data_IF_082223959710
#
_entry.id   IF_082223959710
#
_cell.length_a   1.000
_cell.length_b   1.000
_cell.length_c   1.000
_cell.angle_alpha   90.00
_cell.angle_beta   90.00
_cell.angle_gamma   90.00
#
_symmetry.space_group_name_H-M   'P 1'
#
loop_
_entity.id
_entity.type
_entity.pdbx_description
1 polymer ?
#
# COMPACT_ATOMS: atom_id res chain seq x y z
N UNK A 1 19.43 20.91 27.97
CA UNK A 1 17.98 20.88 27.98
C UNK A 1 17.16 21.52 28.80
N UNK A 2 16.38 22.41 29.02
CA UNK A 2 15.80 22.44 30.75
C UNK A 2 14.66 21.32 30.71
N UNK A 3 14.63 21.13 32.34
CA UNK A 3 13.90 19.97 32.63
C UNK A 3 12.27 20.71 32.52
N UNK A 4 12.19 21.49 32.43
CA UNK A 4 10.58 21.68 32.46
C UNK A 4 9.82 22.30 31.14
N UNK A 5 8.63 21.95 31.12
CA UNK A 5 8.14 22.43 29.61
C UNK A 5 7.52 23.46 30.28
N UNK A 6 7.23 24.87 29.54
CA UNK A 6 6.08 26.15 29.52
C UNK A 6 4.92 25.67 29.48
N UNK A 7 3.93 26.01 30.37
CA UNK A 7 2.74 25.56 30.87
C UNK A 7 1.92 25.97 29.45
N UNK A 8 2.17 27.22 29.44
CA UNK A 8 1.16 28.33 28.22
C UNK A 8 1.66 28.33 26.99
N UNK A 9 2.49 27.98 26.60
CA UNK A 9 3.36 27.55 25.25
C UNK A 9 3.53 26.21 24.82
N UNK A 10 3.38 25.15 25.86
CA UNK A 10 3.95 23.48 25.82
C UNK A 10 5.16 23.33 25.20
N UNK A 11 5.89 24.50 25.39
CA UNK A 11 7.23 24.21 24.36
C UNK A 11 8.58 23.98 25.99
N UNK A 12 9.48 23.42 25.04
CA UNK A 12 10.57 23.03 25.74
C UNK A 12 11.98 24.25 25.64
N UNK A 13 12.53 24.86 26.67
CA UNK A 13 13.88 25.40 26.24
C UNK A 13 14.96 25.09 26.01
N UNK A 14 15.69 24.71 25.03
CA UNK A 14 17.01 24.78 24.48
C UNK A 14 17.75 25.50 24.53
N UNK A 15 18.59 26.05 25.28
CA UNK A 15 20.12 26.51 24.83
C UNK A 15 21.42 25.81 24.21
N UNK A 16 21.97 26.37 22.98
CA UNK A 16 22.73 26.20 22.24
C UNK A 16 23.80 27.34 22.51
N UNK A 17 24.96 26.79 22.39
CA UNK A 17 25.89 27.69 22.56
C UNK A 17 27.18 27.27 21.31
N UNK A 18 26.91 28.60 20.82
CA UNK A 18 27.61 28.40 19.37
C UNK A 18 29.06 29.20 19.49
N UNK A 19 30.45 28.76 19.08
CA UNK A 19 31.72 30.10 18.75
C UNK A 19 31.15 30.92 18.05
N UNK A 20 31.18 32.20 18.28
CA UNK A 20 30.87 33.77 17.63
C UNK A 20 32.26 35.04 17.66
N UNK A 21 33.00 34.16 17.37
CA UNK A 21 34.44 34.96 17.82
C UNK A 21 34.13 36.33 16.24
N UNK A 22 33.51 36.52 15.29
CA UNK A 22 33.67 37.14 14.05
C UNK A 22 32.44 37.95 14.50
N UNK A 23 31.74 37.53 15.74
CA UNK A 23 30.39 38.58 15.79
C UNK A 23 28.83 38.79 14.57
N UNK A 24 29.43 37.46 14.21
CA UNK A 24 28.01 37.21 13.00
C UNK A 24 26.87 37.10 13.68
N UNK A 25 26.83 36.02 14.97
CA UNK A 25 25.19 35.61 15.07
C UNK A 25 24.92 37.50 16.43
N UNK A 26 24.46 38.28 16.01
CA UNK A 26 23.53 39.47 16.92
C UNK A 26 22.61 38.60 17.61
N UNK A 27 22.46 39.30 18.88
CA UNK A 27 20.87 39.15 19.59
C UNK A 27 20.11 39.45 19.14
N UNK A 28 18.94 38.88 19.58
CA UNK A 28 17.45 38.54 19.06
C UNK A 28 17.41 38.90 17.37
N UNK A 29 18.57 38.08 16.74
CA UNK A 29 18.13 37.24 15.67
C UNK A 29 17.44 36.01 15.54
N UNK A 30 16.68 35.60 14.56
CA UNK A 30 15.80 34.74 14.39
C UNK A 30 17.13 33.43 13.34
N UNK A 31 16.75 32.16 13.82
CA UNK A 31 17.42 31.70 12.83
C UNK A 31 16.49 29.87 13.27
N UNK A 32 16.99 29.18 11.75
CA UNK A 32 16.19 28.08 11.90
C UNK A 32 17.64 27.24 12.00
N UNK A 33 16.34 26.31 12.80
CA UNK A 33 17.56 24.77 13.61
C UNK A 33 16.32 23.94 13.10
N UNK A 34 17.47 23.11 12.36
CA UNK A 34 17.28 21.53 12.16
C UNK A 34 17.74 20.38 13.56
N UNK A 35 16.79 19.77 14.16
CA UNK A 35 17.59 19.44 15.52
C UNK A 35 17.40 17.82 14.69
N UNK A 36 18.66 16.72 14.76
CA UNK A 36 18.14 15.29 14.24
C UNK A 36 18.29 15.06 15.63
N UNK A 37 17.29 14.06 15.74
CA UNK A 37 17.08 13.02 16.78
C UNK A 37 17.44 11.77 16.20
N UNK A 38 18.53 11.07 17.29
CA UNK A 38 19.64 10.31 16.70
C UNK A 38 18.59 8.97 16.04
N UNK A 39 19.37 8.61 15.17
CA UNK A 39 18.74 7.45 13.76
C UNK A 39 18.48 6.57 15.35
N UNK A 40 17.36 5.81 14.54
CA UNK A 40 17.65 4.11 14.89
C UNK A 40 17.39 3.65 14.36
N UNK A 41 18.73 2.83 14.64
CA UNK A 41 19.45 1.81 13.67
C UNK A 41 18.54 0.66 13.57
N UNK A 42 18.82 -0.33 11.94
CA UNK A 42 17.93 -1.30 12.16
C UNK A 42 16.67 -1.43 12.16
N UNK A 43 15.97 -0.10 10.91
CA UNK A 43 14.48 0.13 11.32
C UNK A 43 14.06 -0.29 9.46
N UNK A 44 13.33 -1.21 9.55
CA UNK A 44 12.14 -0.77 7.83
C UNK A 44 11.50 0.35 8.08
N UNK A 45 11.97 0.93 6.70
CA UNK A 45 10.97 2.19 6.46
C UNK A 45 10.84 2.20 4.75
N UNK A 46 9.85 2.58 4.78
CA UNK A 46 8.65 2.77 3.40
C UNK A 46 8.86 4.04 3.03
N UNK A 47 8.07 4.55 1.54
CA UNK A 47 7.78 5.78 1.70
C UNK A 47 6.02 5.57 1.80
N UNK A 48 5.62 6.86 2.24
CA UNK A 48 4.04 6.81 3.00
C UNK A 48 3.33 6.82 1.68
N UNK A 49 3.62 6.54 0.32
CA UNK A 49 2.53 6.62 -0.75
C UNK A 49 2.51 4.90 -0.95
N UNK A 50 3.27 3.97 -0.40
CA UNK A 50 3.64 2.56 -0.26
C UNK A 50 2.04 2.30 1.18
N UNK A 51 1.68 3.54 1.71
CA UNK A 51 0.88 2.62 2.86
C UNK A 51 -1.28 3.19 2.63
N UNK A 52 -1.51 2.17 2.65
CA UNK A 52 -2.52 1.86 2.30
C UNK A 52 -3.83 1.81 3.67
N UNK A 53 -4.53 2.81 3.99
CA UNK A 53 -4.98 3.10 5.16
C UNK A 53 -6.03 2.80 4.62
N UNK A 54 -6.84 1.59 5.44
CA UNK A 54 -8.57 0.98 5.57
C UNK A 54 -8.95 0.99 6.81
N UNK A 55 -9.44 2.58 7.23
CA UNK A 55 -10.57 2.37 8.47
C UNK A 55 -9.47 2.49 9.70
N UNK A 56 -9.05 1.50 10.07
CA UNK A 56 -8.08 1.70 11.37
C UNK A 56 -7.19 0.92 11.26
N UNK A 57 -7.16 0.44 10.37
CA UNK A 57 -5.95 -0.46 9.43
C UNK A 57 -4.81 0.05 8.97
N UNK A 58 -3.52 -0.27 9.07
CA UNK A 58 -2.81 0.27 7.50
C UNK A 58 -2.18 -1.19 7.30
N UNK A 59 -2.13 -0.82 6.41
CA UNK A 59 -1.70 -2.11 5.27
C UNK A 59 -0.98 -1.74 4.06
N UNK A 60 0.09 -2.77 4.00
CA UNK A 60 1.19 -2.53 2.42
C UNK A 60 0.99 -3.80 1.76
N UNK A 61 1.23 -3.76 0.64
CA UNK A 61 0.91 -4.96 -0.61
C UNK A 61 2.53 -5.41 -1.08
N UNK A 62 2.87 -6.73 -0.56
CA UNK A 62 4.05 -6.78 -0.84
C UNK A 62 3.94 -8.11 -1.46
N UNK A 63 4.92 -7.49 -2.66
CA UNK A 63 5.10 -8.36 -4.16
C UNK A 63 5.96 -9.71 -4.04
N UNK A 64 4.77 -10.98 -3.95
CA UNK A 64 5.44 -12.03 -3.86
C UNK A 64 5.83 -12.69 -4.80
N UNK A 65 5.42 -12.80 -5.92
CA UNK A 65 6.09 -12.99 -7.26
C UNK A 65 6.05 -11.78 -8.14
N UNK A 66 5.85 -12.12 -9.79
CA UNK A 66 5.88 -10.77 -10.49
C UNK A 66 3.91 -11.43 -10.93
N UNK A 67 3.65 -10.32 -10.81
CA UNK A 67 2.33 -9.77 -10.78
C UNK A 67 1.05 -10.49 -9.97
N UNK A 68 2.01 -10.89 -8.19
CA UNK A 68 0.89 -11.17 -7.09
C UNK A 68 1.61 -10.57 -6.20
N UNK A 69 0.54 -10.14 -5.38
CA UNK A 69 0.72 -9.05 -4.40
C UNK A 69 -0.29 -9.42 -3.34
N UNK A 70 0.65 -9.63 -1.75
CA UNK A 70 -0.26 -9.73 -0.31
C UNK A 70 -0.39 -8.80 0.56
N UNK A 71 -1.56 -8.46 0.58
CA UNK A 71 -1.68 -6.85 2.03
C UNK A 71 -1.06 -8.56 3.31
N UNK A 72 0.05 -7.13 3.92
CA UNK A 72 0.29 -7.34 4.76
C UNK A 72 0.08 -6.15 5.62
N UNK A 73 -0.68 -6.42 6.90
CA UNK A 73 -1.19 -5.57 8.18
C UNK A 73 0.18 -5.09 8.64
N UNK A 74 0.16 -3.54 8.57
CA UNK A 74 1.46 -3.06 9.15
C UNK A 74 1.77 -2.32 10.78
N UNK A 75 2.13 -2.18 11.36
CA UNK A 75 2.36 -1.14 13.05
C UNK A 75 3.50 0.02 12.36
N UNK A 76 2.68 1.10 11.89
CA UNK A 76 3.55 2.26 11.64
C UNK A 76 4.45 2.96 13.06
N UNK A 77 5.37 3.47 12.63
CA UNK A 77 5.89 4.42 13.77
C UNK A 77 6.30 5.78 13.21
N UNK A 78 7.34 6.13 13.46
CA UNK A 78 8.11 7.69 13.19
C UNK A 78 7.72 8.01 11.67
N UNK A 79 7.43 9.26 11.53
CA UNK A 79 6.90 9.39 9.88
C UNK A 79 8.54 10.96 9.91
N UNK A 80 9.08 10.58 8.95
CA UNK A 80 9.90 11.62 8.19
C UNK A 80 10.45 11.79 7.17
N UNK A 81 10.78 13.06 6.90
CA UNK A 81 11.00 13.08 5.26
C UNK A 81 10.54 12.31 4.33
N UNK A 82 8.88 12.40 4.29
CA UNK A 82 8.16 11.50 3.17
C UNK A 82 8.16 9.91 3.84
N UNK A 83 8.74 9.42 4.15
CA UNK A 83 9.30 8.06 4.93
C UNK A 83 8.34 7.76 6.07
N UNK A 84 8.18 6.46 5.72
CA UNK A 84 7.30 5.80 7.26
C UNK A 84 7.79 4.91 7.84
N UNK A 85 8.78 4.84 9.40
CA UNK A 85 9.29 3.06 9.90
C UNK A 85 7.95 2.16 10.21
N UNK A 86 8.13 1.02 9.79
CA UNK A 86 7.61 0.09 10.22
C UNK A 86 8.20 -0.38 11.31
N UNK A 87 7.32 -0.51 12.55
CA UNK A 87 7.52 -1.74 13.34
C UNK A 87 7.54 -3.09 13.14
N UNK A 88 6.35 -3.56 12.47
CA UNK A 88 6.23 -4.79 12.26
C UNK A 88 5.43 -4.97 11.07
N UNK A 89 5.31 -6.25 10.69
CA UNK A 89 4.47 -6.88 8.93
C UNK A 89 5.10 -6.95 8.22
N UNK A 90 6.53 -6.12 7.90
CA UNK A 90 7.18 -6.57 7.16
C UNK A 90 8.54 -6.64 7.27
N UNK A 91 9.70 -7.09 6.67
CA UNK A 91 10.86 -7.23 6.48
C UNK A 91 11.77 -6.86 5.75
N UNK A 92 12.86 -6.29 6.36
CA UNK A 92 13.83 -6.14 5.68
C UNK A 92 13.91 -6.46 3.94
N UNK A 93 14.14 -6.10 2.82
CA UNK A 93 14.42 -7.02 1.74
C UNK A 93 12.86 -7.45 0.74
N UNK A 94 11.68 -6.63 1.64
CA UNK A 94 10.31 -7.01 0.90
C UNK A 94 10.16 -5.97 -0.06
N UNK A 95 9.45 -6.24 -1.09
CA UNK A 95 9.36 -5.33 -1.79
C UNK A 95 8.11 -4.64 -1.94
N UNK A 96 7.87 -3.81 -1.86
CA UNK A 96 6.57 -3.13 -1.38
C UNK A 96 6.21 -2.38 -2.50
N UNK A 97 4.56 -2.13 -2.86
CA UNK A 97 4.33 -1.65 -4.31
C UNK A 97 3.89 0.23 -3.75
N UNK A 98 4.67 0.89 -4.21
CA UNK A 98 4.56 2.60 -3.38
C UNK A 98 3.37 3.37 -4.29
N UNK A 99 2.27 3.04 -5.17
CA UNK A 99 1.52 3.10 -6.32
C UNK A 99 -0.01 2.40 -6.06
N UNK A 100 -0.65 3.33 -4.97
CA UNK A 100 -2.28 2.95 -5.15
C UNK A 100 -2.53 2.71 -6.77
N UNK A 101 -2.20 3.30 -7.45
CA UNK A 101 -2.77 3.04 -9.16
C UNK A 101 -2.82 1.75 -9.36
N UNK A 102 -1.68 1.20 -9.12
CA UNK A 102 -1.05 -0.32 -9.79
C UNK A 102 -2.58 -1.60 -9.17
N UNK A 103 -2.62 -1.46 -7.70
CA UNK A 103 -3.96 -2.08 -7.08
C UNK A 103 -5.25 -1.74 -7.98
N UNK A 104 -5.71 -1.03 -8.44
CA UNK A 104 -6.70 -0.19 -9.27
C UNK A 104 -6.75 -1.27 -10.62
N UNK A 105 -5.45 -1.08 -11.39
CA UNK A 105 -5.57 -1.72 -12.40
C UNK A 105 -5.06 -3.13 -12.76
N UNK A 106 -4.50 -3.88 -10.93
CA UNK A 106 -4.91 -4.90 -11.24
C UNK A 106 -6.27 -5.86 -10.69
N UNK A 107 -7.24 -5.16 -10.42
CA UNK A 107 -8.58 -5.33 -9.81
C UNK A 107 -8.89 -5.17 -11.09
N UNK A 108 -8.92 -4.35 -11.65
CA UNK A 108 -9.77 -3.84 -13.39
C UNK A 108 -9.38 -5.14 -14.01
N UNK A 109 -8.45 -5.43 -14.56
CA UNK A 109 -7.75 -6.36 -15.18
C UNK A 109 -8.13 -8.23 -14.77
N UNK A 110 -8.37 -8.28 -13.43
CA UNK A 110 -8.62 -9.68 -13.00
C UNK A 110 -10.39 -9.69 -13.03
N UNK A 111 -11.11 -8.68 -12.66
CA UNK A 111 -12.37 -8.53 -13.20
C UNK A 111 -12.79 -8.60 -14.84
N UNK A 112 -11.86 -7.78 -15.80
CA UNK A 112 -12.53 -8.01 -17.33
C UNK A 112 -11.96 -9.21 -17.27
N UNK A 113 -10.81 -10.04 -17.11
CA UNK A 113 -10.47 -11.37 -17.18
C UNK A 113 -11.39 -12.35 -16.92
N UNK A 114 -12.43 -12.28 -15.78
CA UNK A 114 -13.85 -12.81 -15.20
C UNK A 114 -14.70 -12.64 -16.35
N UNK A 115 -15.00 -11.77 -16.25
CA UNK A 115 -15.90 -11.30 -17.24
C UNK A 115 -16.05 -11.54 -18.92
N UNK A 116 -14.81 -11.90 -19.06
CA UNK A 116 -14.41 -12.57 -20.51
C UNK A 116 -14.58 -13.95 -20.18
N UNK A 117 -14.24 -14.57 -19.39
CA UNK A 117 -14.81 -16.39 -19.10
C UNK A 117 -15.88 -16.71 -18.76
N UNK A 118 -16.75 -15.33 -18.01
CA UNK A 118 -17.84 -15.90 -18.43
C UNK A 118 -18.80 -15.81 -19.38
N UNK A 119 -18.29 -14.84 -20.71
CA UNK A 119 -18.71 -14.76 -21.70
C UNK A 119 -18.50 -15.42 -22.42
N UNK A 120 -17.42 -16.33 -22.31
CA UNK A 120 -16.83 -17.37 -23.17
C UNK A 120 -17.32 -18.77 -22.44
N UNK A 121 -17.66 -18.81 -21.34
CA UNK A 121 -18.73 -19.88 -20.84
C UNK A 121 -19.71 -20.15 -21.54
N UNK A 122 -21.09 -18.27 -21.41
CA UNK A 122 -22.03 -18.60 -22.04
C UNK A 122 -22.10 -19.43 -23.72
N UNK A 123 -21.13 -18.48 -23.99
CA UNK A 123 -21.01 -18.92 -25.92
C UNK A 123 -20.72 -20.18 -26.13
N UNK A 124 -20.06 -20.66 -25.12
CA UNK A 124 -19.89 -22.56 -25.39
C UNK A 124 -21.20 -23.39 -25.14
N UNK A 125 -22.08 -22.65 -24.13
CA UNK A 125 -23.53 -23.79 -23.33
C UNK A 125 -24.09 -23.47 -24.60
N UNK A 126 -23.83 -22.19 -25.66
CA UNK A 126 -25.13 -21.90 -26.46
C UNK A 126 -25.00 -22.24 -27.85
N UNK A 127 -23.28 -23.16 -28.08
CA UNK A 127 -23.58 -23.73 -29.45
C UNK A 127 -23.17 -25.46 -29.25
N UNK A 128 -23.35 -25.59 -27.94
CA UNK A 128 -23.92 -26.90 -27.69
C UNK A 128 -25.20 -27.44 -27.95
N UNK A 129 -25.84 -26.54 -27.98
CA UNK A 129 -27.38 -26.37 -28.12
C UNK A 129 -28.19 -26.45 -29.32
N UNK A 130 -26.99 -26.28 -30.71
CA UNK A 130 -27.20 -25.49 -32.10
C UNK A 130 -27.02 -26.57 -32.87
N UNK A 131 -26.32 -28.02 -32.56
CA UNK A 131 -26.10 -29.29 -33.49
C UNK A 131 -26.59 -30.80 -33.42
N UNK A 132 -27.74 -30.59 -34.38
CA UNK A 132 -29.06 -31.53 -34.37
C UNK A 132 -28.85 -32.79 -34.98
N UNK A 133 -29.76 -33.67 -34.49
CA UNK A 133 -30.13 -34.35 -36.36
C UNK A 133 -31.78 -35.03 -35.76
N UNK A 134 -32.36 -34.32 -36.70
CA UNK A 134 -33.43 -35.50 -37.35
C UNK A 134 -32.88 -36.01 -37.83
N UNK A 135 -32.87 -37.39 -37.65
CA UNK A 135 -32.45 -38.58 -38.78
C UNK A 135 -33.12 -40.12 -37.77
N UNK A 136 -34.06 -40.54 -37.58
CA UNK A 136 -34.59 -41.99 -37.50
C UNK A 136 -35.57 -42.33 -38.80
N UNK A 137 -36.24 -43.10 -39.53
CA UNK A 137 -37.24 -43.21 -39.75
C UNK A 137 -38.12 -44.61 -39.22
N UNK A 138 -39.72 -44.49 -38.94
CA UNK A 138 -40.84 -46.06 -39.08
C UNK A 138 -39.85 -47.13 -39.42
N UNK A 139 -40.64 -47.87 -38.84
CA UNK A 139 -40.89 -49.16 -39.07
C UNK A 139 -41.66 -49.76 -37.53
N UNK A 140 -42.70 -50.22 -36.95
CA UNK A 140 -43.95 -50.55 -38.08
C UNK A 140 -44.92 -51.77 -36.11
N UNK A 141 -46.28 -51.95 -36.64
CA UNK A 141 -47.00 -52.43 -36.51
C UNK A 141 -47.08 -52.21 -34.77
N UNK A 142 -48.07 -52.84 -34.16
CA UNK A 142 -50.11 -52.97 -34.59
C UNK A 142 -50.57 -53.30 -33.29
N UNK A 143 -52.12 -53.04 -33.49
CA UNK A 143 -53.18 -53.08 -32.49
C UNK A 143 -53.37 -53.05 -31.14
N UNK A 144 -54.69 -52.49 -30.62
CA UNK A 144 -55.68 -52.84 -31.11
C UNK A 144 -56.85 -51.63 -30.77
#
# INVERSE_FOLDING_TARGET
IYPYAESKTRTIKVRLIFNNKELLLKPEMFADVKIYAGALTDVVVIPIEAIVRSGKINQVFVVTSPGKFEPHQVKLGLESDGRVMVLSGIMAGDEVVTSAQFLIDSESKLREATAKMMENLKKKAKENNTTDPAAEKNKGDAVK
#
